data_IF_886519456636
#
_entry.id   IF_886519456636
#
_cell.length_a   1.000
_cell.length_b   1.000
_cell.length_c   1.000
_cell.angle_alpha   90.00
_cell.angle_beta   90.00
_cell.angle_gamma   90.00
#
_symmetry.space_group_name_H-M   'P 1'
#
loop_
_entity.id
_entity.type
_entity.pdbx_description
1 polymer ?
#
# COMPACT_ATOMS: atom_id res chain seq x y z
N UNK A 1 1.33 -33.99 -6.37
CA UNK A 1 0.52 -33.17 -6.61
C UNK A 1 -0.14 -31.99 -5.83
N UNK A 2 0.11 -31.04 -6.20
CA UNK A 2 -0.26 -29.96 -4.69
C UNK A 2 -2.05 -29.77 -4.54
N UNK A 3 -2.14 -30.56 -3.27
CA UNK A 3 -3.59 -30.70 -2.89
C UNK A 3 -4.31 -29.10 -2.72
N UNK A 4 -3.38 -28.26 -2.15
CA UNK A 4 -4.00 -27.16 -2.16
C UNK A 4 -4.64 -26.19 -3.11
N UNK A 5 -3.59 -26.64 -4.64
CA UNK A 5 -4.13 -26.37 -5.52
C UNK A 5 -5.51 -26.87 -6.49
N UNK A 6 -5.25 -28.02 -6.03
CA UNK A 6 -6.73 -29.50 -6.50
C UNK A 6 -8.10 -28.79 -5.59
N UNK A 7 -7.97 -28.16 -4.42
CA UNK A 7 -9.14 -27.88 -3.48
C UNK A 7 -9.51 -26.16 -4.36
N UNK A 8 -8.43 -25.39 -4.17
CA UNK A 8 -8.97 -24.16 -4.80
C UNK A 8 -9.52 -24.35 -6.34
N UNK A 9 -9.55 -25.38 -7.38
CA UNK A 9 -9.38 -25.71 -8.62
C UNK A 9 -10.99 -26.18 -8.29
N UNK A 10 -10.84 -27.01 -7.56
CA UNK A 10 -12.64 -27.71 -7.05
C UNK A 10 -13.94 -26.47 -7.10
N UNK A 11 -13.10 -26.02 -5.93
CA UNK A 11 -14.14 -25.01 -5.62
C UNK A 11 -14.86 -23.49 -6.46
N UNK A 12 -13.58 -23.61 -7.51
CA UNK A 12 -14.06 -22.75 -8.83
C UNK A 12 -15.03 -23.33 -9.37
N UNK A 13 -14.62 -24.79 -9.33
CA UNK A 13 -15.63 -25.61 -10.39
C UNK A 13 -16.81 -26.07 -9.89
N UNK A 14 -16.88 -25.75 -9.16
CA UNK A 14 -18.33 -26.24 -8.27
C UNK A 14 -19.48 -24.83 -8.14
N UNK A 15 -18.63 -23.82 -7.64
CA UNK A 15 -19.18 -22.52 -8.13
C UNK A 15 -19.72 -21.74 -9.29
N UNK A 16 -18.77 -22.18 -10.32
CA UNK A 16 -19.23 -22.15 -11.72
C UNK A 16 -20.22 -22.93 -12.20
N UNK A 17 -20.42 -24.50 -11.86
CA UNK A 17 -21.51 -25.57 -12.52
C UNK A 17 -22.56 -24.97 -11.81
N UNK A 18 -22.55 -23.78 -10.54
CA UNK A 18 -23.77 -23.59 -9.79
C UNK A 18 -24.49 -22.63 -9.98
N UNK A 19 -23.48 -21.69 -10.90
CA UNK A 19 -23.91 -20.44 -11.65
C UNK A 19 -24.63 -20.51 -12.59
N UNK A 20 -24.10 -21.56 -13.31
CA UNK A 20 -24.57 -22.29 -14.49
C UNK A 20 -25.87 -23.00 -14.41
N UNK A 21 -26.16 -23.33 -13.12
CA UNK A 21 -27.17 -24.23 -13.13
C UNK A 21 -28.73 -23.13 -12.66
N UNK A 22 -27.92 -21.97 -12.19
CA UNK A 22 -28.38 -21.18 -11.80
C UNK A 22 -29.12 -20.26 -12.52
N UNK A 23 -28.40 -20.27 -13.68
CA UNK A 23 -29.01 -19.45 -15.29
C UNK A 23 -30.12 -20.12 -15.64
N UNK A 24 -29.64 -21.73 -15.76
CA UNK A 24 -30.83 -22.89 -16.35
C UNK A 24 -32.20 -22.27 -15.79
N UNK A 25 -32.46 -22.23 -14.15
CA UNK A 25 -33.24 -22.38 -13.38
C UNK A 25 -34.25 -21.33 -13.45
N UNK A 26 -33.72 -20.16 -13.85
CA UNK A 26 -34.22 -18.42 -13.76
C UNK A 26 -34.32 -18.31 -12.42
N UNK A 27 -33.22 -18.99 -11.65
CA UNK A 27 -33.22 -18.40 -9.98
C UNK A 27 -33.01 -17.13 -9.71
N UNK A 28 -33.44 -16.61 -8.52
CA UNK A 28 -33.27 -15.10 -7.82
C UNK A 28 -31.76 -14.38 -8.16
N UNK A 29 -31.87 -13.14 -8.66
CA UNK A 29 -30.81 -12.45 -8.63
C UNK A 29 -29.87 -12.16 -7.70
N UNK A 30 -30.25 -12.35 -6.42
CA UNK A 30 -29.72 -11.89 -5.09
C UNK A 30 -29.04 -13.64 -5.13
N UNK A 31 -28.97 -14.31 -5.42
CA UNK A 31 -28.84 -15.90 -5.11
C UNK A 31 -27.76 -16.01 -6.37
N UNK A 32 -28.16 -15.58 -7.40
CA UNK A 32 -26.91 -15.44 -8.30
C UNK A 32 -25.77 -14.94 -8.11
N UNK A 33 -25.76 -13.58 -7.30
CA UNK A 33 -24.64 -12.08 -7.01
C UNK A 33 -23.83 -12.75 -5.95
N UNK A 34 -25.05 -13.82 -4.92
CA UNK A 34 -24.26 -14.47 -4.08
C UNK A 34 -23.02 -15.54 -4.40
N UNK A 35 -23.58 -16.88 -5.33
CA UNK A 35 -22.37 -17.55 -5.62
C UNK A 35 -20.90 -16.46 -6.19
N UNK A 36 -21.57 -15.43 -7.01
CA UNK A 36 -20.70 -15.05 -7.77
C UNK A 36 -19.59 -14.51 -7.08
N UNK A 37 -20.21 -13.62 -6.00
CA UNK A 37 -18.99 -13.66 -4.64
C UNK A 37 -18.56 -14.40 -3.95
N UNK A 38 -19.16 -15.63 -4.20
CA UNK A 38 -17.91 -16.63 -3.90
C UNK A 38 -17.01 -17.10 -4.74
N UNK A 39 -17.05 -17.45 -6.13
CA UNK A 39 -16.41 -17.16 -7.18
C UNK A 39 -15.31 -15.91 -7.08
N UNK A 40 -15.60 -15.21 -7.13
CA UNK A 40 -14.69 -14.04 -7.00
C UNK A 40 -13.67 -14.02 -5.59
N UNK A 41 -14.52 -14.24 -4.40
CA UNK A 41 -13.13 -14.81 -2.80
C UNK A 41 -12.57 -15.46 -3.14
N UNK A 42 -13.12 -17.03 -4.29
CA UNK A 42 -12.58 -18.17 -4.11
C UNK A 42 -10.97 -17.85 -5.29
N UNK A 43 -11.37 -17.08 -5.90
CA UNK A 43 -9.95 -16.41 -6.77
C UNK A 43 -8.87 -15.50 -6.47
N UNK A 44 -9.90 -14.99 -5.40
CA UNK A 44 -8.78 -13.95 -4.35
C UNK A 44 -7.61 -14.74 -3.19
N UNK A 45 -8.46 -15.28 -2.72
CA UNK A 45 -7.97 -16.21 -1.70
C UNK A 45 -6.99 -17.51 -2.49
N UNK A 46 -7.01 -17.97 -3.77
CA UNK A 46 -6.08 -18.73 -4.04
C UNK A 46 -4.94 -17.13 -4.79
N UNK A 47 -4.72 -16.99 -5.39
CA UNK A 47 -4.04 -15.64 -5.68
C UNK A 47 -3.38 -15.08 -4.38
N UNK A 48 -3.66 -14.65 -3.16
CA UNK A 48 -2.90 -14.24 -2.36
C UNK A 48 -2.33 -15.70 -1.44
N UNK A 49 -2.45 -17.22 -2.09
CA UNK A 49 -1.77 -18.14 -1.37
C UNK A 49 -0.62 -18.35 -2.43
N UNK A 50 -0.83 -17.73 -3.44
CA UNK A 50 0.28 -17.79 -4.76
C UNK A 50 1.29 -16.98 -4.27
N UNK A 51 1.06 -15.99 -3.98
CA UNK A 51 1.35 -14.90 -3.83
C UNK A 51 2.26 -14.93 -2.55
N UNK A 52 1.86 -15.57 -1.54
CA UNK A 52 2.11 -16.13 -0.18
C UNK A 52 3.46 -17.27 0.09
N UNK A 53 3.12 -17.97 -0.70
CA UNK A 53 3.55 -19.31 -1.18
C UNK A 53 5.17 -18.62 -1.95
N UNK A 54 5.41 -17.62 -2.48
CA UNK A 54 6.65 -16.71 -3.19
C UNK A 54 7.50 -16.24 -2.39
N UNK A 55 6.78 -15.73 -1.26
CA UNK A 55 7.60 -14.87 -0.02
C UNK A 55 8.82 -15.62 0.85
N UNK A 56 7.99 -17.19 0.63
CA UNK A 56 9.32 -17.60 1.64
C UNK A 56 10.42 -18.41 1.14
N UNK A 57 10.91 -17.69 0.16
CA UNK A 57 12.16 -18.58 -0.21
C UNK A 57 13.61 -17.59 -0.56
N UNK A 58 13.08 -16.02 0.17
CA UNK A 58 14.11 -15.35 0.35
C UNK A 58 15.14 -15.09 -1.21
N UNK A 59 14.18 -15.42 -2.40
CA UNK A 59 14.43 -15.37 -3.62
C UNK A 59 13.08 -14.72 -4.23
N UNK A 60 13.47 -13.59 -5.71
CA UNK A 60 12.32 -12.68 -6.12
C UNK A 60 11.63 -14.15 -6.79
N UNK A 61 10.57 -13.72 -7.27
CA UNK A 61 9.76 -14.57 -7.68
C UNK A 61 10.15 -14.98 -9.72
N UNK A 62 10.00 -16.41 -10.05
CA UNK A 62 10.29 -16.19 -11.62
C UNK A 62 8.89 -15.34 -12.31
N UNK A 63 9.25 -14.79 -13.47
CA UNK A 63 8.07 -14.04 -14.21
C UNK A 63 6.89 -15.18 -14.24
N UNK A 64 7.58 -15.90 -14.61
CA UNK A 64 6.04 -17.29 -14.37
C UNK A 64 5.12 -16.92 -13.71
N UNK A 65 5.41 -17.50 -12.22
CA UNK A 65 4.67 -17.24 -10.96
C UNK A 65 4.10 -15.73 -10.87
N UNK A 66 4.98 -14.65 -11.41
CA UNK A 66 4.51 -13.51 -10.77
C UNK A 66 3.56 -12.83 -11.82
N UNK A 67 3.21 -13.83 -12.75
CA UNK A 67 2.28 -14.03 -13.89
C UNK A 67 0.80 -14.85 -13.61
N UNK A 68 1.28 -15.59 -12.95
CA UNK A 68 0.45 -16.66 -12.89
C UNK A 68 -0.71 -16.16 -11.79
N UNK A 69 0.17 -15.33 -10.22
CA UNK A 69 -0.43 -14.54 -9.29
C UNK A 69 -1.69 -13.48 -9.67
N UNK A 70 -0.83 -12.56 -10.74
CA UNK A 70 -1.81 -11.82 -11.49
C UNK A 70 -2.96 -11.74 -12.16
N UNK A 71 -2.42 -13.29 -12.68
CA UNK A 71 -3.83 -13.87 -13.77
C UNK A 71 -5.16 -14.33 -12.60
N UNK A 72 -4.85 -15.30 -11.75
CA UNK A 72 -5.42 -15.47 -10.56
C UNK A 72 -6.22 -13.66 -10.02
N UNK A 73 -5.58 -13.19 -9.38
CA UNK A 73 -5.82 -11.49 -9.18
C UNK A 73 -6.85 -11.10 -9.87
N UNK A 74 -6.80 -11.06 -11.46
CA UNK A 74 -7.25 -10.22 -12.47
C UNK A 74 -8.81 -11.35 -12.44
N UNK A 75 -8.96 -12.66 -12.19
CA UNK A 75 -10.28 -13.14 -12.26
C UNK A 75 -10.86 -12.51 -11.15
N UNK A 76 -10.79 -12.56 -9.90
CA UNK A 76 -11.26 -11.74 -8.72
C UNK A 76 -11.25 -10.70 -9.38
N UNK A 77 -10.83 -9.65 -9.59
CA UNK A 77 -11.18 -8.67 -10.24
C UNK A 77 -11.99 -8.36 -11.00
N UNK A 78 -12.24 -8.66 -12.26
CA UNK A 78 -13.42 -8.78 -12.85
C UNK A 78 -14.96 -9.44 -12.68
N UNK A 79 -14.64 -10.42 -11.39
CA UNK A 79 -15.79 -10.73 -11.17
C UNK A 79 -16.86 -9.45 -10.12
N UNK A 80 -15.45 -9.42 -9.02
CA UNK A 80 -15.67 -7.83 -8.65
C UNK A 80 -16.70 -6.89 -8.95
N UNK A 81 -16.10 -6.31 -10.31
CA UNK A 81 -16.14 -5.00 -11.06
C UNK A 81 -17.44 -5.68 -11.24
N UNK A 82 -17.88 -6.83 -12.10
CA UNK A 82 -19.33 -6.77 -12.33
C UNK A 82 -20.27 -7.27 -11.54
N UNK A 83 -19.63 -7.51 -10.05
CA UNK A 83 -20.96 -8.03 -8.70
C UNK A 83 -21.13 -5.85 -8.64
N UNK A 84 -20.18 -4.98 -8.93
CA UNK A 84 -20.10 -3.97 -8.14
C UNK A 84 -19.73 -3.29 -6.93
N UNK A 85 -19.08 -4.67 -6.51
CA UNK A 85 -18.63 -4.41 -5.31
C UNK A 85 -17.08 -3.56 -5.19
N UNK A 86 -17.38 -2.42 -4.82
CA UNK A 86 -16.49 -1.20 -5.24
C UNK A 86 -15.44 -1.87 -3.73
N UNK A 87 -15.99 -2.38 -2.61
CA UNK A 87 -14.76 -2.49 -1.57
C UNK A 87 -14.13 -3.42 -1.89
N UNK A 88 -14.82 -4.89 -2.11
CA UNK A 88 -14.03 -5.86 -2.90
C UNK A 88 -12.43 -5.23 -4.11
N UNK A 89 -13.19 -4.65 -4.87
CA UNK A 89 -12.61 -4.14 -6.33
C UNK A 89 -10.85 -3.94 -5.50
N UNK A 90 -11.12 -2.59 -4.62
CA UNK A 90 -10.04 -1.80 -3.77
C UNK A 90 -9.32 -2.68 -2.92
N UNK A 91 -10.22 -3.92 -2.32
CA UNK A 91 -9.53 -4.68 -1.81
C UNK A 91 -8.37 -5.46 -2.86
N UNK A 92 -8.97 -5.89 -3.69
CA UNK A 92 -8.27 -7.21 -4.45
C UNK A 92 -7.05 -6.33 -4.84
N UNK A 93 -6.70 -4.41 -5.68
CA UNK A 93 -5.95 -3.52 -5.76
C UNK A 93 -4.78 -3.43 -4.41
N UNK A 94 -5.40 -3.35 -3.53
CA UNK A 94 -4.61 -3.23 -2.30
C UNK A 94 -3.65 -4.91 -1.97
N UNK A 95 -4.08 -5.78 -2.33
CA UNK A 95 -3.45 -7.42 -2.59
C UNK A 95 -2.50 -6.87 -3.10
N UNK A 96 -2.78 -6.64 -4.36
CA UNK A 96 -1.98 -6.57 -5.79
C UNK A 96 -0.62 -5.76 -5.65
N UNK A 97 -1.04 -4.38 -4.55
CA UNK A 97 -0.01 -3.50 -4.43
C UNK A 97 1.11 -4.31 -3.49
N UNK A 98 0.29 -4.89 -2.44
CA UNK A 98 1.12 -5.07 -1.04
C UNK A 98 1.95 -6.97 -1.70
N UNK A 99 1.45 -7.16 -3.18
CA UNK A 99 2.44 -8.49 -3.69
C UNK A 99 3.62 -7.95 -4.06
N UNK A 100 3.22 -6.76 -5.08
CA UNK A 100 4.51 -6.42 -5.78
C UNK A 100 5.60 -5.64 -4.61
N UNK A 101 5.02 -4.94 -3.90
CA UNK A 101 5.86 -4.43 -2.74
C UNK A 101 6.48 -5.53 -1.88
N UNK A 102 6.02 -6.79 -1.52
CA UNK A 102 7.18 -7.97 -1.07
C UNK A 102 7.97 -8.36 -2.12
N UNK A 103 7.43 -8.67 -3.52
CA UNK A 103 8.35 -8.72 -4.18
C UNK A 103 9.82 -7.69 -4.02
N UNK A 104 9.37 -6.46 -4.38
CA UNK A 104 10.29 -5.12 -4.07
C UNK A 104 11.28 -5.34 -2.89
N UNK A 105 11.02 -5.75 -2.21
CA UNK A 105 11.40 -5.94 -0.80
C UNK A 105 12.58 -7.35 -0.58
N UNK A 106 12.35 -8.29 -1.01
CA UNK A 106 13.26 -8.96 -1.62
C UNK A 106 14.15 -9.39 -2.57
N UNK A 107 14.05 -8.17 -3.48
CA UNK A 107 14.84 -7.89 -4.89
C UNK A 107 15.89 -7.24 -3.86
N UNK A 108 15.33 -6.30 -3.47
CA UNK A 108 16.73 -5.55 -2.92
C UNK A 108 17.75 -5.90 -1.68
N UNK A 109 16.67 -7.16 -1.27
CA UNK A 109 17.88 -7.94 -0.49
C UNK A 109 18.51 -8.79 -0.83
N UNK A 110 18.37 -9.33 -1.47
CA UNK A 110 18.74 -10.52 -2.48
C UNK A 110 20.43 -9.38 -3.12
N UNK A 111 20.11 -8.02 -3.40
CA UNK A 111 20.97 -7.37 -4.35
C UNK A 111 21.73 -6.69 -3.40
N UNK A 112 21.74 -6.31 -2.31
CA UNK A 112 22.26 -5.90 -0.91
C UNK A 112 23.57 -7.03 -0.64
N UNK A 113 23.14 -8.21 -0.86
CA UNK A 113 24.09 -9.36 -0.61
C UNK A 113 24.96 -10.14 -1.77
N UNK A 114 24.73 -9.50 -2.69
CA UNK A 114 25.37 -9.32 -4.05
C UNK A 114 26.10 -8.20 -4.11
N UNK A 115 27.17 -8.00 -3.35
CA UNK A 115 27.87 -6.63 -3.22
C UNK A 115 28.85 -6.19 -4.09
N UNK A 116 28.53 -6.95 -5.28
CA UNK A 116 29.23 -6.58 -6.85
C UNK A 116 28.57 -5.38 -8.09
N UNK A 117 27.47 -5.37 -7.81
CA UNK A 117 26.83 -4.37 -8.72
C UNK A 117 26.56 -3.09 -8.35
N UNK A 118 27.58 -2.36 -8.51
CA UNK A 118 27.44 -1.11 -8.69
C UNK A 118 26.62 -0.73 -9.91
N UNK A 119 25.79 0.14 -9.32
CA UNK A 119 24.28 0.74 -10.59
C UNK A 119 23.30 0.41 -10.28
N UNK A 120 22.76 1.22 -10.04
CA UNK A 120 20.84 1.29 -10.64
C UNK A 120 20.03 -0.08 -10.25
N UNK A 121 18.42 0.74 -10.17
CA UNK A 121 17.06 -0.32 -9.85
C UNK A 121 16.99 -0.53 -11.44
N UNK A 122 17.42 -2.17 -11.87
CA UNK A 122 17.13 -2.63 -12.41
C UNK A 122 15.41 -1.95 -13.49
N UNK A 123 15.48 -2.24 -14.45
CA UNK A 123 14.58 -1.38 -15.47
C UNK A 123 12.90 -2.36 -14.57
N UNK A 124 13.14 -4.02 -14.48
CA UNK A 124 12.23 -4.83 -14.25
C UNK A 124 11.89 -4.05 -12.20
N UNK A 125 12.90 -3.73 -11.83
CA UNK A 125 12.59 -3.19 -10.49
C UNK A 125 11.55 -2.00 -10.32
N UNK A 126 12.32 -1.22 -11.38
CA UNK A 126 11.21 0.54 -11.62
C UNK A 126 9.57 -0.52 -11.75
N UNK A 127 9.43 -0.85 -13.09
CA UNK A 127 8.36 -1.52 -13.53
C UNK A 127 7.49 -2.33 -12.16
N UNK A 128 8.02 -3.08 -12.33
CA UNK A 128 7.66 -3.68 -10.29
C UNK A 128 6.79 -2.18 -9.18
N UNK A 129 7.94 -1.25 -9.16
CA UNK A 129 7.35 0.33 -8.30
C UNK A 129 6.19 0.82 -9.07
N UNK A 130 6.66 0.71 -10.31
CA UNK A 130 5.25 1.66 -10.93
C UNK A 130 4.11 1.13 -11.13
N UNK A 131 4.14 -0.58 -11.01
CA UNK A 131 2.96 -1.36 -11.01
C UNK A 131 2.07 -1.09 -8.98
N UNK A 132 3.05 -1.37 -8.35
CA UNK A 132 3.06 -1.16 -7.32
C UNK A 132 2.10 0.06 -6.51
N UNK A 133 2.50 1.33 -7.13
CA UNK A 133 2.13 2.42 -7.05
C UNK A 133 0.15 2.62 -7.90
N UNK A 134 0.22 2.05 -8.87
CA UNK A 134 -0.69 2.54 -9.55
C UNK A 134 -1.78 1.35 -8.89
N UNK A 135 -1.41 0.45 -8.20
CA UNK A 135 -2.73 -0.79 -7.31
C UNK A 135 -2.73 0.25 -6.08
N UNK A 136 -1.70 0.56 -5.51
CA UNK A 136 -2.37 1.42 -4.35
C UNK A 136 -2.80 2.41 -4.71
N UNK A 137 -2.96 3.49 -5.69
CA UNK A 137 -3.68 4.54 -6.04
C UNK A 137 -5.13 4.29 -6.09
N UNK A 138 -5.03 3.00 -6.92
CA UNK A 138 -6.66 2.10 -7.18
C UNK A 138 -7.48 1.69 -5.69
N UNK A 139 -6.79 1.49 -5.30
CA UNK A 139 -6.88 1.19 -4.22
C UNK A 139 -7.90 2.31 -3.13
N UNK A 140 -6.85 3.67 -3.23
CA UNK A 140 -7.22 5.12 -2.31
C UNK A 140 -8.67 5.52 -3.47
N UNK A 141 -8.73 5.03 -4.32
CA UNK A 141 -10.30 5.44 -4.80
C UNK A 141 -11.08 5.27 -4.01
N UNK A 142 -11.25 4.04 -3.26
CA UNK A 142 -12.06 3.78 -2.18
C UNK A 142 -12.04 4.06 -0.87
N UNK A 143 -10.68 3.59 -0.45
CA UNK A 143 -10.01 4.12 0.69
C UNK A 143 -10.07 4.85 1.63
N UNK A 144 -9.30 6.06 -0.03
CA UNK A 144 -9.65 7.49 0.50
C UNK A 144 -11.23 8.17 0.85
N UNK A 145 -12.20 7.92 -0.10
CA UNK A 145 -13.81 8.77 -0.22
C UNK A 145 -14.21 7.91 1.17
N UNK A 146 -13.97 6.60 1.10
CA UNK A 146 -15.67 5.73 2.04
C UNK A 146 -15.09 5.45 3.07
N UNK A 147 -13.70 4.70 3.25
CA UNK A 147 -13.17 3.87 4.67
C UNK A 147 -11.63 4.59 4.79
N UNK A 148 -12.00 5.66 5.16
CA UNK A 148 -10.68 6.32 5.68
C UNK A 148 -10.45 6.10 6.94
N UNK A 149 -9.30 5.16 7.23
CA UNK A 149 -9.10 3.96 8.29
C UNK A 149 -7.50 3.91 7.85
N UNK A 150 -7.83 2.02 8.97
CA UNK A 150 -6.37 1.33 8.75
C UNK A 150 -5.88 1.78 7.53
N UNK A 151 -6.25 0.64 6.67
CA UNK A 151 -6.27 0.59 5.39
C UNK A 151 -5.25 1.47 4.85
N UNK A 152 -6.30 3.03 4.68
CA UNK A 152 -6.05 4.02 3.92
C UNK A 152 -4.73 4.61 4.73
N UNK A 153 -3.98 4.12 6.18
CA UNK A 153 -2.74 4.58 6.74
C UNK A 153 -1.88 3.92 6.22
N UNK A 154 -1.89 2.30 5.78
CA UNK A 154 -0.83 1.63 5.29
C UNK A 154 -0.65 1.59 3.70
N UNK A 155 -1.80 1.78 2.90
CA UNK A 155 -1.71 2.47 1.85
C UNK A 155 -0.36 3.66 1.58
N UNK A 156 -0.89 4.76 2.05
CA UNK A 156 0.09 5.37 2.31
C UNK A 156 1.57 5.22 3.18
N UNK A 157 1.61 4.21 3.94
CA UNK A 157 3.09 4.10 4.19
C UNK A 157 3.94 3.38 3.16
N UNK A 158 3.05 2.21 2.64
CA UNK A 158 3.46 1.83 1.97
C UNK A 158 3.94 2.37 0.32
N UNK A 159 3.35 3.72 -0.45
CA UNK A 159 3.85 4.65 -1.14
C UNK A 159 5.01 5.21 -0.82
N UNK A 160 4.26 6.24 0.28
CA UNK A 160 5.33 6.44 1.08
C UNK A 160 7.01 6.12 1.05
N UNK A 161 7.09 4.70 0.98
CA UNK A 161 8.20 3.81 0.92
C UNK A 161 8.71 3.47 0.01
N UNK A 162 7.79 3.30 -1.23
CA UNK A 162 8.48 3.28 -2.59
C UNK A 162 8.64 4.60 -3.51
N UNK A 163 8.31 5.69 -3.02
CA UNK A 163 9.03 7.01 -2.70
C UNK A 163 10.22 7.52 -2.74
N UNK A 164 10.44 6.77 -1.55
CA UNK A 164 12.10 6.18 -0.72
C UNK A 164 12.78 5.60 -1.67
N UNK A 165 12.32 4.48 -2.02
CA UNK A 165 13.26 3.93 -2.84
C UNK A 165 13.58 4.66 -3.71
N UNK A 166 12.92 5.77 -4.83
CA UNK A 166 13.62 5.86 -5.57
C UNK A 166 14.70 7.14 -5.40
N UNK A 167 15.01 7.35 -3.98
CA UNK A 167 16.20 7.90 -4.15
C UNK A 167 16.28 9.63 -3.95
N UNK A 168 15.73 10.02 -4.90
CA UNK A 168 15.35 11.71 -5.14
C UNK A 168 15.21 12.36 -4.20
N UNK A 169 15.42 14.03 -4.21
CA UNK A 169 14.77 15.09 -3.45
C UNK A 169 13.37 14.88 -3.12
N UNK A 170 13.15 15.10 -5.33
CA UNK A 170 11.45 15.12 -4.70
C UNK A 170 10.53 13.78 -4.33
N UNK A 171 11.16 12.92 -4.76
CA UNK A 171 10.48 11.47 -4.34
C UNK A 171 10.32 11.42 -2.95
N UNK A 172 11.57 11.61 -1.99
CA UNK A 172 11.53 11.65 -0.74
C UNK A 172 10.49 12.63 0.17
N UNK A 173 10.66 13.95 -0.75
CA UNK A 173 9.61 15.25 -0.16
C UNK A 173 8.29 14.65 -0.48
N UNK A 174 8.21 14.01 -1.89
CA UNK A 174 6.48 13.58 -1.94
C UNK A 174 6.42 12.67 -0.94
N UNK A 175 6.70 11.48 -0.40
CA UNK A 175 6.47 10.60 0.91
C UNK A 175 6.58 11.29 1.52
N UNK A 176 6.59 12.63 2.59
CA UNK A 176 6.65 13.40 3.62
C UNK A 176 5.51 14.06 3.17
N UNK A 177 4.43 14.49 1.90
CA UNK A 177 2.98 14.63 1.86
C UNK A 177 2.59 13.65 1.80
N UNK A 178 2.67 12.12 1.33
CA UNK A 178 1.57 10.77 1.67
C UNK A 178 1.92 10.44 2.73
N UNK A 179 2.97 10.87 3.70
CA UNK A 179 2.79 10.77 5.10
C UNK A 179 1.89 11.46 5.91
N UNK A 180 2.01 12.68 5.35
CA UNK A 180 0.98 13.74 6.37
C UNK A 180 -0.58 13.74 6.03
N UNK A 181 -0.72 13.23 4.82
CA UNK A 181 -1.72 13.12 4.45
C UNK A 181 -3.22 11.66 5.51
N UNK A 182 -2.15 10.94 5.82
CA UNK A 182 -2.90 10.11 7.25
C UNK A 182 -3.26 11.38 8.23
N UNK A 183 -3.12 12.04 8.36
CA UNK A 183 -3.74 13.37 9.05
C UNK A 183 -5.13 12.85 9.38
N UNK A 184 -5.98 12.85 8.24
CA UNK A 184 -6.80 12.26 8.32
C UNK A 184 -7.79 11.25 8.06
N UNK A 185 -7.18 9.98 8.64
CA UNK A 185 -7.66 8.61 9.36
C UNK A 185 -7.74 9.15 10.73
N UNK A 186 -6.22 9.82 11.02
CA UNK A 186 -6.15 10.13 12.48
C UNK A 186 -7.11 10.82 12.86
N UNK A 187 -7.42 11.92 12.21
CA UNK A 187 -8.69 12.97 12.31
C UNK A 187 -9.67 12.66 12.62
N UNK A 188 -10.38 12.32 11.84
CA UNK A 188 -11.94 11.00 11.73
C UNK A 188 -11.86 10.26 13.17
N UNK A 189 -10.56 9.44 12.90
CA UNK A 189 -10.95 8.24 14.77
C UNK A 189 -10.98 9.09 15.84
N UNK A 190 -10.57 9.93 15.87
CA UNK A 190 -10.66 10.92 17.30
C UNK A 190 -12.02 11.77 17.52
N UNK A 191 -12.60 11.74 16.51
CA UNK A 191 -14.17 12.26 16.27
C UNK A 191 -15.63 11.08 16.40
N UNK A 192 -15.15 10.08 15.50
CA UNK A 192 -16.52 9.37 14.99
C UNK A 192 -15.83 7.97 14.83
N UNK A 193 -15.02 7.33 14.51
CA UNK A 193 -14.91 6.04 14.47
C UNK A 193 -15.15 4.64 15.82
N UNK A 194 -15.52 4.05 15.50
CA UNK A 194 -15.60 2.81 16.38
C UNK A 194 -14.31 2.36 17.38
N UNK A 195 -14.27 2.00 18.50
CA UNK A 195 -13.53 1.78 19.21
C UNK A 195 -12.10 0.93 18.91
N UNK A 196 -12.37 -0.11 17.88
CA UNK A 196 -12.10 -0.91 17.57
C UNK A 196 -11.01 -0.72 16.64
N UNK A 197 -11.61 0.54 15.92
CA UNK A 197 -10.53 0.96 14.71
C UNK A 197 -10.00 2.49 15.08
N UNK A 198 -10.38 2.82 16.88
CA UNK A 198 -9.29 3.52 16.95
C UNK A 198 -7.70 2.66 17.77
N UNK A 199 -7.92 1.44 18.29
CA UNK A 199 -7.14 0.98 18.56
C UNK A 199 -5.91 0.53 18.01
N UNK A 200 -6.53 0.13 16.68
CA UNK A 200 -6.07 -0.23 15.34
C UNK A 200 -5.01 1.02 14.73
N UNK A 201 -5.64 2.26 14.74
CA UNK A 201 -4.92 3.06 14.67
C UNK A 201 -3.55 3.97 15.16
N UNK A 202 -4.01 3.27 16.22
CA UNK A 202 -3.39 4.13 17.61
C UNK A 202 -1.79 2.99 17.76
N UNK A 203 -2.38 2.04 17.10
CA UNK A 203 -0.66 0.96 16.80
C UNK A 203 -0.15 1.45 15.77
N UNK A 204 -0.42 2.04 14.36
CA UNK A 204 0.36 2.22 13.95
C UNK A 204 0.55 4.02 13.99
N UNK A 205 0.03 4.82 15.07
CA UNK A 205 0.54 6.27 15.29
C UNK A 205 1.55 5.88 15.26
N UNK A 206 2.60 5.07 15.85
CA UNK A 206 3.94 5.59 16.04
C UNK A 206 4.70 5.17 15.27
N UNK A 207 4.59 4.29 14.48
CA UNK A 207 5.15 3.94 13.35
C UNK A 207 5.12 5.00 12.17
N UNK A 208 3.99 6.02 12.04
CA UNK A 208 4.02 6.93 11.09
C UNK A 208 4.97 8.39 11.77
N UNK A 209 4.83 8.40 12.81
CA UNK A 209 5.91 9.60 13.47
C UNK A 209 7.14 9.04 13.28
N UNK A 210 7.09 7.75 13.49
CA UNK A 210 8.89 7.87 13.14
C UNK A 210 9.64 7.51 11.83
N UNK A 211 8.44 7.45 10.82
CA UNK A 211 8.45 7.45 9.34
C UNK A 211 8.85 8.95 9.09
N UNK A 212 7.77 9.92 9.31
CA UNK A 212 8.04 11.20 9.22
C UNK A 212 9.16 11.84 9.89
N UNK A 213 9.38 11.69 11.12
CA UNK A 213 10.72 12.33 11.84
C UNK A 213 11.84 10.90 10.66
N UNK A 214 12.03 9.87 10.39
CA UNK A 214 13.50 9.43 9.22
C UNK A 214 13.13 10.23 7.99
N UNK A 215 12.16 10.24 7.48
CA UNK A 215 11.67 11.41 6.10
C UNK A 215 12.61 12.47 5.98
N UNK A 216 11.97 13.64 6.51
CA UNK A 216 12.63 14.71 7.73
C UNK A 216 14.23 15.16 7.79
N UNK A 217 14.47 13.95 8.42
CA UNK A 217 16.22 13.68 8.64
C UNK A 217 16.67 13.43 7.06
N UNK A 218 16.03 12.67 6.33
CA UNK A 218 17.05 12.37 5.27
C UNK A 218 17.30 13.97 4.36
N UNK A 219 15.65 14.48 4.17
CA UNK A 219 15.41 15.40 3.79
C UNK A 219 16.53 17.03 3.70
N UNK A 220 17.07 16.85 5.23
CA UNK A 220 17.73 18.37 5.80
C UNK A 220 19.06 17.79 4.72
N UNK A 221 19.27 16.16 5.29
CA UNK A 221 20.80 15.90 4.93
C UNK A 221 21.09 16.00 3.51
N UNK A 222 20.08 15.55 2.76
CA UNK A 222 20.34 15.96 1.22
C UNK A 222 20.02 17.32 0.57
N UNK A 223 19.27 18.57 1.72
CA UNK A 223 19.12 19.49 1.04
C UNK A 223 20.47 20.60 1.19
N UNK A 224 20.92 19.84 2.60
CA UNK A 224 22.37 20.50 2.82
C UNK A 224 23.76 20.04 2.18
N UNK A 225 23.54 19.20 1.56
CA UNK A 225 25.01 18.80 0.70
C UNK A 225 24.77 19.30 -0.78
N UNK A 226 23.94 19.92 -1.40
CA UNK A 226 23.71 20.47 -2.48
C UNK A 226 24.28 21.59 -3.02
N UNK A 227 25.09 21.45 -3.85
CA UNK A 227 25.83 22.80 -4.71
C UNK A 227 25.11 24.38 -5.00
N UNK A 228 25.46 25.45 -5.29
CA UNK A 228 24.78 27.00 -4.82
C UNK A 228 23.93 27.25 -6.30
N UNK A 229 23.41 26.69 -7.03
CA UNK A 229 22.52 26.64 -7.53
C UNK A 229 20.94 26.87 -6.99
N UNK A 230 20.27 28.37 -7.08
CA UNK A 230 18.73 28.49 -6.51
C UNK A 230 19.47 28.60 -4.64
N UNK A 231 20.03 29.26 -4.28
CA UNK A 231 20.44 29.10 -2.98
C UNK A 231 19.00 29.72 -1.82
N UNK A 232 18.02 30.62 -2.73
CA UNK A 232 17.23 31.08 -1.58
C UNK A 232 16.31 30.37 -1.72
N UNK A 233 15.37 29.62 -2.71
CA UNK A 233 14.32 28.70 -2.01
C UNK A 233 14.56 27.60 -1.64
N UNK A 234 15.93 26.80 -1.75
CA UNK A 234 16.57 26.00 -1.24
C UNK A 234 16.56 26.19 0.77
N UNK A 235 17.20 27.18 0.99
CA UNK A 235 17.54 27.77 2.28
C UNK A 235 15.90 28.01 2.88
N UNK A 236 14.57 28.48 2.16
CA UNK A 236 13.67 28.44 2.85
C UNK A 236 13.26 26.78 2.83
N UNK A 237 13.27 25.91 2.20
CA UNK A 237 12.49 24.26 2.41
C UNK A 237 13.31 24.11 3.37
N UNK A 238 14.99 24.35 3.38
CA UNK A 238 15.74 23.58 4.50
C UNK A 238 15.24 24.11 5.99
N UNK A 239 14.92 25.19 6.31
CA UNK A 239 14.41 25.76 7.44
C UNK A 239 13.14 25.42 7.79
N UNK A 240 12.12 25.24 6.49
CA UNK A 240 10.52 24.71 6.67
C UNK A 240 11.45 22.80 7.45
N UNK A 241 12.08 21.90 7.03
CA UNK A 241 12.18 20.80 7.05
C UNK A 241 13.06 20.54 8.60
N UNK A 242 14.04 21.63 8.67
CA UNK A 242 14.29 22.01 10.34
C UNK A 242 12.89 22.14 11.48
N UNK A 243 12.39 23.49 10.89
CA UNK A 243 11.28 23.25 11.83
C UNK A 243 10.01 22.45 12.04
N UNK A 244 9.67 21.51 10.60
CA UNK A 244 8.60 20.54 10.96
C UNK A 244 9.70 19.38 11.93
N UNK A 245 10.80 19.36 11.65
CA UNK A 245 11.63 17.95 12.43
C UNK A 245 11.94 17.87 13.90
N UNK A 246 11.56 19.40 14.35
CA UNK A 246 11.83 20.23 15.70
C UNK A 246 10.59 20.11 16.20
N UNK A 247 9.62 20.05 15.24
CA UNK A 247 8.01 20.00 16.39
C UNK A 247 7.88 17.98 16.34
N UNK A 248 8.56 17.61 15.54
CA UNK A 248 8.50 16.03 15.68
C UNK A 248 9.15 15.34 16.75
N UNK A 249 10.49 16.21 17.01
CA UNK A 249 10.89 15.76 18.52
C UNK A 249 10.77 15.86 19.63
N UNK A 250 9.67 17.50 19.46
CA UNK A 250 9.12 17.79 20.74
C UNK A 250 7.80 17.23 21.31
N UNK A 251 7.24 16.22 20.27
CA UNK A 251 6.21 15.29 20.80
C UNK A 251 6.84 14.28 20.17
N UNK A 252 7.20 13.51 21.56
CA UNK A 252 7.91 12.02 22.05
C UNK A 252 6.82 11.12 21.61
N UNK A 253 5.97 10.78 20.67
CA UNK A 253 4.99 10.13 20.22
C UNK A 253 4.47 8.84 21.09
N UNK A 254 4.90 8.97 22.52
CA UNK A 254 4.15 7.87 23.23
C UNK A 254 2.45 7.99 23.11
N UNK A 255 1.93 9.25 22.85
CA UNK A 255 0.39 8.58 23.26
C UNK A 255 -0.25 8.93 21.52
N UNK A 256 -1.00 8.24 20.92
CA UNK A 256 -1.47 7.90 19.84
C UNK A 256 -2.68 9.23 20.20
N UNK A 257 -2.67 9.90 21.00
CA UNK A 257 -3.55 11.21 21.09
C UNK A 257 -2.86 12.54 20.68
N UNK A 258 -1.26 12.56 20.45
CA UNK A 258 -0.71 13.05 20.43
C UNK A 258 -0.88 13.62 18.60
N UNK A 259 -1.06 12.22 17.96
CA UNK A 259 -0.94 12.41 16.50
C UNK A 259 -1.20 13.42 15.28
N UNK A 260 -2.53 13.24 15.99
CA UNK A 260 -3.90 14.43 15.28
C UNK A 260 -3.35 16.24 15.29
N UNK A 261 -2.88 16.56 16.54
CA UNK A 261 -1.55 17.85 16.78
C UNK A 261 -0.34 17.95 15.85
N UNK A 262 0.41 16.62 16.27
CA UNK A 262 1.29 16.65 15.46
C UNK A 262 1.23 16.49 13.67
N UNK A 263 0.95 15.79 13.39
CA UNK A 263 0.48 16.08 11.68
C UNK A 263 -0.52 17.08 10.88
N UNK A 264 -1.16 17.82 11.92
CA UNK A 264 -2.10 18.59 11.46
C UNK A 264 -0.96 20.56 11.73
N UNK A 265 0.10 20.16 12.83
CA UNK A 265 0.80 21.65 12.37
C UNK A 265 1.78 21.14 11.30
N UNK A 266 2.17 19.82 11.25
CA UNK A 266 3.23 19.88 9.87
C UNK A 266 2.68 20.13 8.13
N UNK A 267 1.14 19.89 8.36
CA UNK A 267 0.38 19.80 7.14
C UNK A 267 0.15 21.63 7.26
N UNK A 268 0.08 22.44 8.30
CA UNK A 268 0.08 23.65 8.50
C UNK A 268 1.29 24.00 7.46
N UNK A 269 2.83 23.82 8.20
CA UNK A 269 3.80 24.09 7.58
C UNK A 269 4.24 24.05 6.38
N UNK A 270 3.40 23.13 5.43
CA UNK A 270 3.77 23.02 4.50
C UNK A 270 3.08 23.64 2.98
N UNK A 271 1.63 24.08 3.59
CA UNK A 271 0.57 25.06 3.01
C UNK A 271 1.19 26.17 3.07
N UNK A 272 2.10 26.78 3.79
CA UNK A 272 2.50 28.31 4.02
C UNK A 272 3.63 28.87 3.30
#
# INVERSE_FOLDING_TARGET
>A
MDLRKEHYQQAIQLCTDALQLLKQTKADAELKRKVKGELALTYLVWAVDIANSTSTLDVSPSKARENEALKVFNKALSLYSELSDQKQVASTHYQIASFYSRIISSTLRSEKENEERGDRFTSTLTSRMEIARRHYEKALDYFGAVEVGKTFVLIHQELADLHILGGRLEGIEHALLILLNTYEAFNLASTESSKLEKEALAAQARDVVAKVKAVLHQLIRLSSGLGPTNAHAKSKKLEMFKKMYKEVIYYDGYSASSIVPILGTLRGMYTV
#
